data_IF_714320725772
#
_entry.id   IF_714320725772
#
_cell.length_a   1.000
_cell.length_b   1.000
_cell.length_c   1.000
_cell.angle_alpha   90.00
_cell.angle_beta   90.00
_cell.angle_gamma   90.00
#
_symmetry.space_group_name_H-M   'P 1'
#
loop_
_entity.id
_entity.type
_entity.pdbx_description
1 polymer ?
#
# COMPACT_ATOMS: atom_id res chain seq x y z
N UNK A 1 73.74 -5.36 -45.99
CA UNK A 1 72.56 -4.86 -45.18
C UNK A 1 71.57 -5.41 -44.23
N UNK A 2 71.88 -5.67 -42.96
CA UNK A 2 71.13 -6.19 -42.19
C UNK A 2 70.16 -5.10 -41.12
N UNK A 3 69.25 -5.52 -41.33
CA UNK A 3 68.09 -4.60 -40.71
C UNK A 3 67.59 -5.25 -38.96
N UNK A 4 68.17 -4.39 -38.20
CA UNK A 4 67.97 -4.65 -36.44
C UNK A 4 66.37 -4.44 -36.70
N UNK A 5 65.66 -5.24 -36.19
CA UNK A 5 64.58 -5.24 -35.73
C UNK A 5 64.24 -5.06 -33.97
N UNK A 6 63.59 -3.63 -34.26
CA UNK A 6 63.93 -2.88 -33.05
C UNK A 6 62.95 -3.53 -32.31
N UNK A 7 62.94 -4.08 -31.18
CA UNK A 7 61.76 -4.87 -30.00
C UNK A 7 61.00 -3.78 -29.56
N UNK A 8 59.69 -3.52 -30.00
CA UNK A 8 59.08 -2.59 -28.99
C UNK A 8 58.72 -3.70 -27.39
N UNK A 9 58.83 -2.47 -26.27
CA UNK A 9 58.49 -3.26 -24.72
C UNK A 9 56.88 -3.30 -24.77
N UNK A 10 56.19 -4.59 -24.55
CA UNK A 10 55.20 -4.98 -24.20
C UNK A 10 54.43 -3.82 -22.74
N UNK A 11 53.83 -3.09 -23.18
CA UNK A 11 53.49 -2.34 -21.62
C UNK A 11 52.43 -3.58 -20.93
N UNK A 12 52.85 -3.88 -19.86
CA UNK A 12 51.84 -4.86 -18.80
C UNK A 12 50.86 -3.83 -18.76
N UNK A 13 49.52 -4.43 -18.94
CA UNK A 13 48.38 -3.90 -18.51
C UNK A 13 47.61 -4.49 -17.37
N UNK A 14 48.04 -3.36 -16.13
CA UNK A 14 47.50 -3.65 -14.98
C UNK A 14 46.05 -3.93 -14.98
N UNK A 15 45.67 -5.40 -14.73
CA UNK A 15 44.57 -5.22 -14.55
C UNK A 15 43.62 -4.45 -13.31
N UNK A 16 42.54 -4.09 -13.50
CA UNK A 16 41.92 -3.11 -12.18
C UNK A 16 41.04 -4.42 -11.37
N UNK A 17 41.89 -3.80 -9.76
CA UNK A 17 41.16 -4.69 -8.65
C UNK A 17 39.99 -4.94 -9.03
N UNK A 18 39.89 -6.46 -8.82
CA UNK A 18 38.57 -7.25 -8.60
C UNK A 18 37.66 -6.58 -7.58
N UNK A 19 36.65 -5.64 -7.81
CA UNK A 19 35.92 -5.15 -6.77
C UNK A 19 35.06 -6.60 -7.09
N UNK A 20 35.05 -7.27 -6.00
CA UNK A 20 34.08 -8.07 -5.29
C UNK A 20 33.12 -7.63 -5.36
N UNK A 21 32.21 -7.59 -6.67
CA UNK A 21 30.55 -7.60 -6.57
C UNK A 21 30.01 -8.52 -5.04
N UNK A 22 29.77 -7.60 -4.66
CA UNK A 22 28.62 -7.97 -3.20
C UNK A 22 27.23 -8.70 -3.58
N UNK A 23 26.99 -9.60 -4.44
CA UNK A 23 26.25 -10.70 -4.70
C UNK A 23 25.02 -10.34 -4.31
N UNK A 24 24.30 -9.18 -4.99
CA UNK A 24 22.88 -8.57 -4.28
C UNK A 24 22.15 -9.87 -3.59
N UNK A 25 22.53 -9.67 -1.99
CA UNK A 25 21.65 -10.87 -1.27
C UNK A 25 20.11 -10.94 -2.11
N UNK A 26 20.05 -12.08 -2.56
CA UNK A 26 18.85 -12.08 -2.89
C UNK A 26 18.04 -12.94 -2.16
N UNK A 27 17.34 -12.04 -1.47
CA UNK A 27 16.20 -12.49 -0.38
C UNK A 27 14.99 -13.07 -1.05
N UNK A 28 14.86 -14.33 -0.87
CA UNK A 28 14.20 -15.04 -1.35
C UNK A 28 12.94 -14.68 -0.44
N UNK A 29 11.79 -14.66 -1.44
CA UNK A 29 10.12 -14.11 -1.24
C UNK A 29 9.63 -15.44 -0.33
N UNK A 30 9.69 -15.20 0.80
CA UNK A 30 9.09 -15.86 2.05
C UNK A 30 8.19 -15.44 1.72
N UNK A 31 7.34 -16.78 0.90
CA UNK A 31 5.94 -16.97 0.59
C UNK A 31 5.60 -16.64 1.50
N UNK A 32 4.39 -15.72 2.02
CA UNK A 32 3.38 -15.81 2.86
C UNK A 32 2.63 -16.34 2.67
N UNK A 33 2.11 -17.80 3.61
CA UNK A 33 1.05 -18.57 3.25
C UNK A 33 -0.24 -17.52 3.72
N UNK A 34 -0.60 -16.82 4.21
CA UNK A 34 -1.72 -15.90 4.38
C UNK A 34 -2.00 -15.29 3.10
N UNK A 35 -0.86 -14.85 2.38
CA UNK A 35 -1.43 -14.23 1.31
C UNK A 35 -2.02 -15.33 0.04
N UNK A 36 -0.81 -16.15 0.52
CA UNK A 36 -1.45 -17.67 -1.00
C UNK A 36 -2.92 -18.01 -0.42
N UNK A 37 -3.27 -17.73 0.75
CA UNK A 37 -4.52 -18.46 1.01
C UNK A 37 -5.67 -17.54 1.07
N UNK A 38 -5.23 -15.70 0.84
CA UNK A 38 -6.00 -14.83 0.64
C UNK A 38 -6.62 -14.55 -0.93
N UNK A 39 -5.14 -14.83 -1.24
CA UNK A 39 -5.73 -15.05 -2.97
C UNK A 39 -6.05 -16.19 -3.71
N UNK A 40 -6.24 -17.01 -2.78
CA UNK A 40 -7.14 -18.50 -2.91
C UNK A 40 -8.42 -18.49 -2.89
N UNK A 41 -9.29 -17.32 -2.33
CA UNK A 41 -10.27 -17.64 -2.02
C UNK A 41 -11.46 -16.88 -3.26
N UNK A 42 -12.64 -17.21 -3.07
CA UNK A 42 -13.31 -17.08 -4.69
C UNK A 42 -13.17 -15.32 -4.57
N UNK A 43 -13.88 -14.79 -5.73
CA UNK A 43 -13.55 -14.02 -6.00
C UNK A 43 -14.25 -12.39 -5.36
N UNK A 44 -15.75 -13.21 -4.76
CA UNK A 44 -16.91 -12.40 -4.24
C UNK A 44 -16.21 -12.04 -2.90
N UNK A 45 -15.38 -13.35 -1.90
CA UNK A 45 -15.23 -12.96 -0.91
C UNK A 45 -13.83 -12.16 -0.82
N UNK A 46 -12.78 -11.79 -1.69
CA UNK A 46 -12.06 -11.10 -2.22
C UNK A 46 -12.64 -10.01 -2.15
N UNK A 47 -13.46 -9.25 -2.94
CA UNK A 47 -14.89 -8.39 -3.39
C UNK A 47 -14.96 -7.56 -1.88
N UNK A 48 -15.55 -8.48 -0.71
CA UNK A 48 -16.00 -8.21 0.39
C UNK A 48 -15.00 -7.84 1.32
N UNK A 49 -13.73 -8.40 1.31
CA UNK A 49 -12.87 -8.11 1.75
C UNK A 49 -12.09 -6.53 2.10
N UNK A 50 -12.16 -6.36 0.64
CA UNK A 50 -11.68 -5.14 0.62
C UNK A 50 -12.47 -3.43 0.69
N UNK A 51 -14.00 -4.40 0.70
CA UNK A 51 -15.06 -3.44 1.22
C UNK A 51 -14.80 -2.41 2.85
N UNK A 52 -14.44 -3.83 3.65
CA UNK A 52 -14.31 -3.40 4.95
C UNK A 52 -13.11 -2.08 5.04
N UNK A 53 -12.45 -2.14 4.61
CA UNK A 53 -11.02 -0.86 5.18
C UNK A 53 -11.65 0.18 4.33
N UNK A 54 -11.67 0.29 3.00
CA UNK A 54 -12.69 1.57 2.13
C UNK A 54 -13.82 1.84 3.44
N UNK A 55 -14.61 1.32 4.22
CA UNK A 55 -15.66 1.61 4.86
C UNK A 55 -15.32 2.47 6.50
N UNK A 56 -13.99 1.81 6.93
CA UNK A 56 -13.17 1.97 8.20
C UNK A 56 -12.43 3.28 7.41
N UNK A 57 -12.14 3.37 6.32
CA UNK A 57 -11.58 4.98 5.87
C UNK A 57 -12.77 5.82 5.96
N UNK A 58 -14.25 5.36 5.25
CA UNK A 58 -15.30 6.73 5.53
C UNK A 58 -15.11 7.15 7.28
N UNK A 59 -15.49 5.90 8.13
CA UNK A 59 -15.86 6.28 9.27
C UNK A 59 -14.70 6.87 10.23
N UNK A 60 -12.78 6.93 9.45
CA UNK A 60 -12.22 8.18 10.18
C UNK A 60 -12.06 9.29 9.92
N UNK A 61 -12.00 9.50 8.36
CA UNK A 61 -11.88 10.59 7.81
C UNK A 61 -13.63 11.56 7.78
N UNK A 62 -14.55 11.20 7.86
CA UNK A 62 -15.64 11.76 8.12
C UNK A 62 -15.39 12.87 8.90
N UNK A 63 -15.40 12.25 10.18
CA UNK A 63 -14.64 13.15 11.25
C UNK A 63 -13.52 14.37 11.52
N UNK A 64 -12.75 13.89 11.00
CA UNK A 64 -11.19 14.17 10.71
C UNK A 64 -11.83 15.79 9.33
N UNK A 65 -12.13 15.06 8.48
CA UNK A 65 -13.08 16.17 7.17
C UNK A 65 -13.86 17.17 7.77
N UNK A 66 -14.95 16.73 8.93
CA UNK A 66 -16.15 17.34 8.78
C UNK A 66 -15.40 18.04 9.81
N UNK A 67 -14.56 18.09 10.57
CA UNK A 67 -14.00 19.24 11.70
C UNK A 67 -13.49 20.14 11.37
N UNK A 68 -12.25 19.80 9.99
CA UNK A 68 -11.47 20.84 9.38
C UNK A 68 -12.46 21.70 8.47
N UNK A 69 -13.49 21.12 7.67
CA UNK A 69 -14.20 21.69 7.12
C UNK A 69 -15.01 23.12 7.63
N UNK A 70 -15.72 22.41 8.90
CA UNK A 70 -16.62 23.41 9.30
C UNK A 70 -15.99 24.38 10.48
N UNK A 71 -14.88 23.98 10.83
CA UNK A 71 -13.35 25.25 11.05
C UNK A 71 -12.95 26.27 10.86
N UNK A 72 -13.02 25.94 9.06
CA UNK A 72 -12.09 26.91 8.03
C UNK A 72 -12.92 27.11 6.82
N UNK A 73 -14.00 26.42 6.13
CA UNK A 73 -14.31 26.47 4.94
C UNK A 73 -16.04 26.34 4.85
N UNK A 74 -16.64 26.28 6.28
CA UNK A 74 -18.05 25.85 6.38
C UNK A 74 -18.74 27.30 5.51
N UNK A 75 -19.71 27.11 4.48
CA UNK A 75 -21.10 27.62 3.84
C UNK A 75 -22.00 27.03 3.99
N UNK A 76 -23.07 27.55 3.85
CA UNK A 76 -24.38 26.86 3.47
C UNK A 76 -24.32 26.31 2.26
N UNK A 77 -23.89 26.69 1.05
CA UNK A 77 -23.94 26.77 -0.28
C UNK A 77 -23.10 25.03 0.06
N UNK A 78 -22.17 25.24 0.10
CA UNK A 78 -21.08 23.75 0.37
C UNK A 78 -21.05 22.76 1.48
N UNK A 79 -22.02 22.44 1.83
CA UNK A 79 -22.51 21.26 3.16
C UNK A 79 -21.62 19.88 2.68
N UNK A 80 -22.15 19.80 1.36
CA UNK A 80 -21.64 18.43 0.67
C UNK A 80 -20.32 18.23 0.56
N UNK A 81 -19.28 18.92 0.24
CA UNK A 81 -17.90 18.79 -0.40
C UNK A 81 -17.30 18.09 0.96
N UNK A 82 -17.38 18.08 2.94
CA UNK A 82 -17.22 16.67 2.78
C UNK A 82 -17.34 15.42 2.91
N UNK A 83 -18.42 15.20 2.72
CA UNK A 83 -18.77 13.87 2.04
C UNK A 83 -18.60 13.62 0.34
N UNK A 84 -18.41 14.50 -0.16
CA UNK A 84 -17.43 13.97 -1.32
C UNK A 84 -16.30 13.53 -1.47
N UNK A 85 -15.53 14.16 -0.83
CA UNK A 85 -13.79 14.43 -0.24
C UNK A 85 -13.76 13.09 0.55
N UNK A 86 -14.53 12.46 1.37
CA UNK A 86 -14.76 11.30 2.25
C UNK A 86 -15.16 10.34 1.13
N UNK A 87 -15.87 9.98 0.22
CA UNK A 87 -16.44 9.14 -0.40
C UNK A 87 -15.24 9.00 -1.49
N UNK A 88 -14.72 9.97 -1.90
CA UNK A 88 -13.39 9.96 -2.85
C UNK A 88 -12.01 9.17 -2.26
N UNK A 89 -11.98 9.31 -0.96
CA UNK A 89 -10.61 8.50 0.03
C UNK A 89 -11.40 6.99 -0.27
N UNK A 90 -12.73 6.98 0.46
CA UNK A 90 -13.13 5.69 0.34
C UNK A 90 -12.66 4.34 -1.03
N UNK A 91 -13.37 5.30 -2.13
CA UNK A 91 -13.31 4.92 -3.54
C UNK A 91 -11.44 4.88 -4.00
N UNK A 92 -10.81 5.17 -3.68
CA UNK A 92 -8.96 5.18 -3.90
C UNK A 92 -9.03 3.86 -3.06
N UNK A 93 -8.81 4.14 -1.99
CA UNK A 93 -8.59 2.76 -0.67
C UNK A 93 -9.07 1.66 -1.55
N UNK A 94 -10.38 1.31 -1.78
CA UNK A 94 -11.23 0.71 -2.75
C UNK A 94 -10.78 -0.08 -4.27
N UNK A 95 -10.60 1.18 -4.57
CA UNK A 95 -10.01 0.65 -6.31
C UNK A 95 -7.93 -0.13 -6.13
N UNK A 96 -7.28 0.53 -4.72
CA UNK A 96 -6.24 0.26 -4.48
C UNK A 96 -6.45 -1.62 -4.13
N UNK A 97 -7.38 -1.87 -3.57
CA UNK A 97 -7.56 -2.78 -3.10
C UNK A 97 -8.06 -3.79 -4.46
N UNK A 98 -8.81 -3.58 -5.13
CA UNK A 98 -9.42 -4.29 -6.28
C UNK A 98 -8.55 -4.70 -6.81
N UNK A 99 -7.49 -3.84 -7.25
CA UNK A 99 -6.25 -3.47 -8.02
C UNK A 99 -4.93 -5.13 -7.41
N UNK A 100 -5.21 -4.87 -5.93
CA UNK A 100 -4.21 -5.55 -5.51
C UNK A 100 -4.66 -7.19 -5.34
N UNK A 101 -6.06 -7.27 -4.53
CA UNK A 101 -6.01 -8.14 -4.26
C UNK A 101 -7.15 -8.83 -5.08
N UNK A 102 -8.36 -8.36 -5.51
CA UNK A 102 -9.22 -9.08 -6.80
C UNK A 102 -8.40 -9.19 -8.07
N UNK A 103 -7.60 -8.24 -8.26
CA UNK A 103 -7.28 -8.94 -9.86
C UNK A 103 -7.82 -8.28 -10.59
N UNK A 104 -7.96 -8.67 -12.27
CA UNK A 104 -8.39 -8.35 -13.51
C UNK A 104 -9.00 -9.75 -13.87
N UNK A 105 -10.24 -10.08 -14.97
CA UNK A 105 -10.84 -11.80 -14.57
C UNK A 105 -9.64 -12.27 -16.00
N UNK A 106 -8.80 -13.22 -15.45
CA UNK A 106 -8.04 -13.95 -16.44
C UNK A 106 -7.06 -13.87 -16.03
N UNK A 107 -6.32 -13.19 -14.83
CA UNK A 107 -4.95 -13.18 -14.91
C UNK A 107 -4.52 -14.20 -13.60
N UNK A 108 -3.97 -14.70 -13.17
CA UNK A 108 -3.58 -15.29 -12.20
C UNK A 108 -2.67 -14.30 -11.41
N UNK A 109 -3.50 -14.13 -9.91
CA UNK A 109 -2.98 -12.76 -9.10
C UNK A 109 -1.48 -13.54 -9.06
N UNK A 110 -0.53 -12.34 -9.09
CA UNK A 110 0.78 -12.37 -8.66
C UNK A 110 1.29 -12.29 -7.42
N UNK A 111 2.03 -13.17 -6.78
CA UNK A 111 2.39 -12.64 -5.20
C UNK A 111 3.21 -11.45 -4.90
N UNK A 112 2.48 -10.70 -4.70
CA UNK A 112 3.64 -9.05 -4.77
C UNK A 112 3.45 -8.74 -3.18
N UNK A 113 4.65 -7.98 -2.51
CA UNK A 113 5.59 -7.73 -1.62
C UNK A 113 4.14 -6.87 -1.22
N UNK A 114 3.32 -6.07 -2.11
CA UNK A 114 2.44 -4.93 -1.97
C UNK A 114 1.19 -5.48 -1.76
N UNK A 115 0.72 -6.44 -1.49
CA UNK A 115 -0.83 -7.41 -1.01
C UNK A 115 -0.44 -7.52 0.40
N UNK A 116 0.42 -7.82 1.23
CA UNK A 116 1.05 -8.55 2.32
C UNK A 116 0.86 -7.00 2.86
N UNK A 117 1.23 -5.49 2.28
CA UNK A 117 1.62 -4.51 3.38
C UNK A 117 0.09 -3.92 3.08
N UNK A 118 -0.67 -3.95 2.07
CA UNK A 118 -2.05 -3.77 1.76
C UNK A 118 -2.66 -4.39 3.27
N UNK A 119 -2.76 -5.45 2.90
CA UNK A 119 -4.03 -6.37 4.28
C UNK A 119 -3.25 -5.96 5.60
N UNK A 120 -1.95 -5.92 5.90
CA UNK A 120 -1.71 -5.45 7.31
C UNK A 120 -2.17 -4.07 7.41
N UNK A 121 -2.23 -3.08 6.53
CA UNK A 121 -2.51 -1.50 6.37
C UNK A 121 -4.36 -1.64 6.38
N UNK A 122 -4.96 -2.72 6.19
CA UNK A 122 -6.35 -2.81 6.33
C UNK A 122 -6.84 -2.93 7.29
N UNK A 123 -5.68 -4.17 8.03
CA UNK A 123 -6.39 -4.57 9.38
C UNK A 123 -5.92 -3.72 10.19
N UNK A 124 -5.08 -3.06 10.44
CA UNK A 124 -4.30 -1.77 11.33
C UNK A 124 -5.47 -0.95 11.23
N UNK A 125 -6.25 -0.15 9.87
CA UNK A 125 -7.15 0.85 9.54
C UNK A 125 -8.43 0.68 10.34
N UNK A 126 -8.91 -1.17 10.18
CA UNK A 126 -10.16 -1.46 10.53
C UNK A 126 -9.93 -1.59 12.29
N UNK A 127 -9.17 -2.24 12.48
CA UNK A 127 -8.83 -2.10 14.17
C UNK A 127 -8.98 -1.01 14.97
N UNK A 128 -8.38 0.45 14.34
CA UNK A 128 -8.71 1.63 14.42
C UNK A 128 -10.34 2.27 14.59
N UNK A 129 -10.59 2.04 13.27
CA UNK A 129 -11.81 2.67 13.04
C UNK A 129 -12.62 2.00 13.96
N UNK A 130 -12.96 1.08 14.56
CA UNK A 130 -13.31 -0.34 15.71
C UNK A 130 -13.23 0.61 16.71
N UNK A 131 -11.90 1.19 17.25
CA UNK A 131 -11.49 1.63 18.76
C UNK A 131 -11.97 3.44 18.52
N UNK A 132 -12.02 3.52 17.44
CA UNK A 132 -11.81 5.04 17.42
C UNK A 132 -13.73 5.49 17.38
N UNK A 133 -14.44 4.34 16.88
CA UNK A 133 -16.16 3.91 16.78
C UNK A 133 -16.53 4.19 18.23
N UNK A 134 -16.31 3.09 18.71
CA UNK A 134 -16.05 2.68 20.46
C UNK A 134 -15.63 4.33 20.89
N UNK A 135 -14.89 4.78 21.27
CA UNK A 135 -14.52 5.78 21.50
C UNK A 135 -15.66 7.13 21.91
N UNK A 136 -16.16 7.35 20.46
CA UNK A 136 -17.28 8.39 19.48
C UNK A 136 -18.48 8.08 20.99
N UNK A 137 -18.61 6.42 20.93
CA UNK A 137 -20.07 5.89 21.48
C UNK A 137 -20.21 6.08 22.94
N UNK A 138 -18.86 5.81 23.56
CA UNK A 138 -18.57 5.87 24.79
C UNK A 138 -18.29 7.43 25.90
N UNK A 139 -18.26 8.88 24.78
CA UNK A 139 -17.65 10.58 24.69
C UNK A 139 -19.60 10.52 24.93
N UNK A 140 -19.88 9.86 23.74
CA UNK A 140 -21.90 10.44 23.70
C UNK A 140 -22.59 9.44 24.61
N UNK A 141 -22.26 8.65 25.03
CA UNK A 141 -22.90 7.83 26.50
C UNK A 141 -22.90 9.44 27.62
N UNK A 142 -21.43 9.44 28.25
CA UNK A 142 -20.93 10.39 28.97
C UNK A 142 -21.84 11.40 29.33
N UNK A 143 -21.93 12.01 27.57
CA UNK A 143 -22.37 13.62 27.84
C UNK A 143 -23.87 13.31 28.08
N UNK A 144 -24.33 12.56 27.91
CA UNK A 144 -26.10 12.56 28.21
C UNK A 144 -26.78 12.08 29.61
N UNK A 145 -25.54 11.62 30.35
CA UNK A 145 -25.91 11.30 31.95
C UNK A 145 -25.57 12.78 32.39
#
# INVERSE_FOLDING_TARGET
MAKQQVKKPTKQLSTPPETKMTEPEVHEPQTDRAVIWILGLPRVVRMILIVFPAMATTIIFTQVVDMIYLRFFFTMETRQVPSLITSGLALVVYMIGWMLVVGTRGEKPQERSAVKWYLIASIILILFAFLWLMYLVFENIRVNV
#
